data_IF_003525636668
#
_entry.id   IF_003525636668
#
_cell.length_a   1.000
_cell.length_b   1.000
_cell.length_c   1.000
_cell.angle_alpha   90.00
_cell.angle_beta   90.00
_cell.angle_gamma   90.00
#
_symmetry.space_group_name_H-M   'P 1'
#
loop_
_entity.id
_entity.type
_entity.pdbx_description
1 polymer ?
#
# COMPACT_ATOMS: atom_id res chain seq x y z
N UNK A 1 -28.53 -28.02 22.61
CA UNK A 1 -27.96 -27.08 23.75
C UNK A 1 -26.80 -27.80 23.85
N UNK A 2 -25.65 -27.31 23.47
CA UNK A 2 -24.10 -27.31 23.30
C UNK A 2 -23.41 -26.13 23.89
N UNK A 3 -22.68 -25.26 24.31
CA UNK A 3 -22.60 -24.15 24.52
C UNK A 3 -20.64 -24.25 24.07
N UNK A 4 -20.21 -23.39 22.65
CA UNK A 4 -18.40 -23.39 23.05
C UNK A 4 -18.58 -21.64 23.18
N UNK A 5 -18.52 -21.26 23.85
CA UNK A 5 -17.77 -19.73 24.08
C UNK A 5 -16.24 -20.47 24.69
N UNK A 6 -15.36 -20.13 23.29
CA UNK A 6 -14.29 -20.14 23.57
C UNK A 6 -13.22 -19.09 22.67
N UNK A 7 -12.77 -18.02 22.67
CA UNK A 7 -11.70 -17.39 23.70
C UNK A 7 -11.58 -16.26 23.42
N UNK A 8 -11.93 -15.10 23.42
CA UNK A 8 -10.94 -14.03 23.49
C UNK A 8 -10.68 -13.57 24.69
N UNK A 9 -8.84 -13.71 24.53
CA UNK A 9 -7.92 -12.68 25.25
C UNK A 9 -6.77 -14.00 24.84
N UNK A 10 -6.14 -13.14 24.64
CA UNK A 10 -3.82 -13.30 24.86
C UNK A 10 -3.76 -11.89 24.30
N UNK A 11 -3.50 -10.58 24.18
CA UNK A 11 -2.73 -9.77 23.83
C UNK A 11 -2.35 -9.20 25.08
N UNK A 12 -1.47 -8.90 25.53
CA UNK A 12 0.06 -8.50 26.71
C UNK A 12 0.61 -9.09 27.37
N UNK A 13 1.74 -8.80 27.36
CA UNK A 13 2.99 -8.54 28.48
C UNK A 13 4.57 -9.40 27.15
N UNK A 14 5.26 -8.18 27.12
CA UNK A 14 6.62 -8.49 27.31
C UNK A 14 6.68 -7.15 26.91
N UNK A 15 7.55 -6.21 27.29
CA UNK A 15 9.28 -6.36 28.14
C UNK A 15 9.03 -5.15 29.38
N UNK A 16 9.50 -5.56 30.42
CA UNK A 16 10.95 -5.59 31.53
C UNK A 16 11.62 -3.85 31.44
N UNK A 17 11.35 -3.18 32.40
CA UNK A 17 12.03 -2.77 33.17
C UNK A 17 13.83 -2.15 32.24
N UNK A 18 13.83 -1.12 32.34
CA UNK A 18 14.98 0.02 33.43
C UNK A 18 15.24 1.27 33.40
N UNK A 19 15.20 2.07 34.07
CA UNK A 19 16.11 3.36 34.66
C UNK A 19 15.91 4.63 34.39
N UNK A 20 15.54 4.69 35.96
CA UNK A 20 14.97 6.81 35.77
C UNK A 20 16.18 7.24 36.06
N UNK A 21 16.27 8.46 35.61
CA UNK A 21 17.53 9.41 35.47
C UNK A 21 16.69 10.92 35.20
N UNK A 22 16.96 11.85 36.52
CA UNK A 22 15.99 13.16 36.43
C UNK A 22 16.61 13.95 35.47
N UNK A 23 15.42 14.92 34.55
CA UNK A 23 15.61 16.05 34.04
C UNK A 23 15.77 17.02 34.74
N UNK A 24 16.72 18.00 35.10
CA UNK A 24 17.26 19.29 35.29
C UNK A 24 16.76 19.96 34.66
N UNK A 25 15.85 21.10 35.04
CA UNK A 25 15.25 22.36 34.38
C UNK A 25 16.74 23.17 34.57
N UNK A 26 16.96 23.88 33.09
CA UNK A 26 17.42 25.33 33.48
C UNK A 26 16.20 25.96 32.81
N UNK A 27 16.46 27.40 33.56
CA UNK A 27 15.09 28.58 33.41
C UNK A 27 16.18 29.93 33.10
N UNK A 28 15.63 30.45 32.16
CA UNK A 28 15.70 32.03 31.71
C UNK A 28 16.66 32.41 30.76
N UNK A 29 16.55 33.16 30.21
CA UNK A 29 17.00 34.54 29.38
C UNK A 29 18.17 34.52 29.21
N UNK A 30 18.08 35.27 27.94
CA UNK A 30 18.55 36.82 27.49
C UNK A 30 19.08 37.14 26.32
N UNK A 31 18.74 38.51 26.33
CA UNK A 31 18.18 39.43 25.07
C UNK A 31 19.50 39.20 23.95
N UNK A 32 19.42 40.05 22.48
CA UNK A 32 20.42 39.39 21.48
C UNK A 32 21.70 40.62 21.20
N UNK A 33 22.51 40.29 20.30
CA UNK A 33 23.32 41.62 19.72
C UNK A 33 23.32 41.59 18.21
N UNK A 34 22.92 42.95 17.73
CA UNK A 34 23.05 43.94 16.38
C UNK A 34 23.89 42.81 15.32
N UNK A 35 23.19 43.19 13.99
CA UNK A 35 23.92 43.92 12.85
C UNK A 35 25.30 43.70 12.32
N UNK A 36 25.42 42.99 11.55
CA UNK A 36 26.87 43.33 10.22
C UNK A 36 26.11 42.91 9.13
N UNK A 37 26.92 43.95 8.11
CA UNK A 37 26.30 44.61 6.69
C UNK A 37 26.95 43.36 5.71
N UNK A 38 26.50 43.36 4.52
CA UNK A 38 26.38 43.53 3.16
C UNK A 38 27.07 42.13 2.51
N UNK A 39 26.88 41.48 1.60
CA UNK A 39 27.47 41.26 0.45
C UNK A 39 26.06 40.09 -0.60
N UNK A 40 25.82 40.52 -2.20
CA UNK A 40 25.28 40.49 -2.97
C UNK A 40 24.30 40.00 -3.27
N UNK A 41 23.67 40.10 -4.06
CA UNK A 41 22.14 39.77 -4.57
C UNK A 41 22.31 38.65 -5.50
N UNK A 42 22.36 37.73 -4.73
CA UNK A 42 22.15 36.24 -5.51
C UNK A 42 20.91 36.95 -6.56
N UNK A 43 21.18 36.71 -7.71
CA UNK A 43 20.29 36.43 -9.01
C UNK A 43 19.02 35.69 -8.55
N UNK A 44 18.28 35.61 -8.32
CA UNK A 44 16.46 34.95 -8.06
C UNK A 44 16.66 34.84 -9.32
N UNK A 45 16.97 33.64 -9.96
CA UNK A 45 16.32 32.83 -10.73
C UNK A 45 15.51 32.70 -10.70
N UNK A 46 14.37 33.67 -11.71
CA UNK A 46 12.73 33.21 -11.55
C UNK A 46 12.13 32.12 -11.36
N UNK A 47 11.67 31.75 -10.47
CA UNK A 47 10.59 30.46 -10.15
C UNK A 47 10.02 29.90 -11.86
N UNK A 48 10.70 29.24 -12.47
CA UNK A 48 10.01 28.37 -13.16
C UNK A 48 8.97 27.48 -12.60
N UNK A 49 7.79 27.66 -12.11
CA UNK A 49 7.20 26.78 -11.73
C UNK A 49 6.57 26.06 -13.09
N UNK A 50 6.10 24.84 -13.12
CA UNK A 50 5.33 23.80 -14.24
C UNK A 50 3.72 24.54 -14.37
N UNK A 51 3.83 24.99 -15.71
CA UNK A 51 2.47 25.53 -16.08
C UNK A 51 1.52 24.13 -15.81
N UNK A 52 0.11 24.99 -16.01
CA UNK A 52 -1.10 23.97 -16.00
C UNK A 52 -0.88 22.75 -17.29
N UNK A 53 -0.56 23.82 -18.04
CA UNK A 53 -0.75 22.70 -19.90
C UNK A 53 0.34 21.81 -19.13
N UNK A 54 1.76 22.13 -19.03
CA UNK A 54 2.76 20.91 -18.77
C UNK A 54 2.30 19.95 -17.63
N UNK A 55 1.77 20.20 -16.44
CA UNK A 55 1.28 18.83 -15.59
C UNK A 55 0.13 18.49 -16.41
N UNK A 56 -0.87 18.68 -17.15
CA UNK A 56 -1.84 18.14 -17.87
C UNK A 56 -1.08 17.43 -18.78
N UNK A 57 0.00 17.53 -19.55
CA UNK A 57 0.66 16.86 -21.06
C UNK A 57 1.36 15.64 -19.84
N UNK A 58 1.29 15.76 -18.56
CA UNK A 58 2.31 14.34 -18.00
C UNK A 58 1.03 13.46 -17.62
N UNK A 59 -0.29 14.36 -17.14
CA UNK A 59 -1.43 13.39 -16.74
C UNK A 59 -2.01 12.88 -18.34
N UNK A 60 -1.85 12.96 -19.11
CA UNK A 60 -2.36 12.99 -20.54
C UNK A 60 -1.55 11.70 -21.23
N UNK A 61 -0.17 11.82 -20.94
CA UNK A 61 0.76 10.76 -20.86
C UNK A 61 0.11 9.57 -20.23
N UNK A 62 0.37 9.23 -18.72
CA UNK A 62 -0.11 8.54 -17.90
C UNK A 62 -1.55 7.82 -18.59
N UNK A 63 -2.73 9.03 -18.67
CA UNK A 63 -4.23 8.49 -19.20
C UNK A 63 -3.96 7.50 -20.97
N UNK A 64 -2.90 7.57 -21.42
CA UNK A 64 -2.54 6.93 -22.35
C UNK A 64 -2.31 5.37 -22.03
N UNK A 65 -1.52 5.33 -21.15
CA UNK A 65 -0.97 3.67 -20.51
C UNK A 65 -1.62 3.30 -20.70
N UNK A 66 -3.22 4.22 -19.94
CA UNK A 66 -4.19 3.08 -19.60
C UNK A 66 -5.12 2.54 -20.50
N UNK A 67 -5.43 3.12 -21.70
CA UNK A 67 -5.97 3.08 -22.90
C UNK A 67 -5.60 2.39 -24.10
N UNK A 68 -4.59 1.64 -23.70
CA UNK A 68 -3.94 0.24 -24.40
C UNK A 68 -4.47 -0.51 -24.36
N UNK A 69 -5.37 -1.13 -25.59
CA UNK A 69 -5.72 -2.94 -25.11
C UNK A 69 -5.25 -3.76 -24.71
N UNK A 70 -5.08 -4.44 -23.57
CA UNK A 70 -4.37 -5.38 -23.07
C UNK A 70 -5.18 -6.46 -23.98
N UNK A 71 -4.54 -7.52 -24.20
CA UNK A 71 -4.34 -8.77 -25.28
C UNK A 71 -5.44 -9.06 -24.91
N UNK A 72 -6.67 -9.93 -25.52
CA UNK A 72 -7.86 -10.29 -25.07
C UNK A 72 -7.35 -11.57 -24.70
N UNK A 73 -7.32 -11.99 -23.39
CA UNK A 73 -7.00 -13.60 -23.38
C UNK A 73 -8.73 -14.44 -23.22
N UNK A 74 -8.33 -15.38 -23.89
CA UNK A 74 -9.75 -16.43 -23.96
C UNK A 74 -10.08 -16.78 -22.92
N UNK A 75 -11.29 -16.28 -22.34
CA UNK A 75 -12.44 -17.39 -21.98
C UNK A 75 -12.25 -18.04 -20.29
N UNK A 76 -10.72 -17.81 -20.02
CA UNK A 76 -10.85 -17.60 -17.85
C UNK A 76 -10.22 -16.85 -17.26
N UNK A 77 -11.34 -16.79 -16.17
CA UNK A 77 -10.60 -16.23 -15.10
C UNK A 77 -9.41 -15.97 -14.57
N UNK A 78 -8.55 -16.85 -15.19
CA UNK A 78 -7.79 -17.89 -14.46
C UNK A 78 -6.94 -16.58 -13.64
N UNK A 79 -5.93 -16.70 -12.49
CA UNK A 79 -5.08 -15.96 -11.98
C UNK A 79 -3.73 -16.51 -12.22
N UNK A 80 -2.38 -15.68 -12.20
CA UNK A 80 -1.40 -15.82 -12.91
C UNK A 80 -0.40 -15.19 -11.99
N UNK A 81 0.74 -15.56 -11.81
CA UNK A 81 1.85 -14.36 -11.03
C UNK A 81 2.88 -14.54 -12.27
N UNK A 82 3.24 -13.56 -12.84
CA UNK A 82 4.20 -13.07 -13.49
C UNK A 82 5.67 -13.52 -12.32
N UNK A 83 7.05 -13.85 -13.16
CA UNK A 83 8.82 -14.01 -12.18
C UNK A 83 8.55 -12.36 -11.65
N UNK A 84 8.14 -11.36 -11.65
CA UNK A 84 8.44 -10.42 -11.48
C UNK A 84 7.29 -10.02 -10.28
N UNK A 85 6.02 -11.00 -9.95
CA UNK A 85 5.28 -10.86 -9.13
C UNK A 85 4.15 -9.84 -9.45
N UNK A 86 3.81 -9.36 -10.68
CA UNK A 86 3.03 -8.90 -11.29
C UNK A 86 1.69 -10.13 -11.57
N UNK A 87 0.60 -9.50 -10.96
CA UNK A 87 -0.48 -10.58 -11.34
C UNK A 87 -1.25 -10.33 -12.61
N UNK A 88 -2.02 -11.12 -12.87
CA UNK A 88 -2.55 -10.86 -13.86
C UNK A 88 -3.53 -11.75 -14.15
N UNK A 89 -5.02 -11.06 -14.12
CA UNK A 89 -6.58 -11.71 -14.51
C UNK A 89 -7.20 -12.08 -15.41
N UNK A 90 -6.83 -13.01 -15.63
CA UNK A 90 -7.54 -13.23 -17.28
C UNK A 90 -7.02 -12.45 -18.50
N UNK A 91 -5.39 -12.99 -18.50
CA UNK A 91 -4.41 -12.20 -19.32
C UNK A 91 -4.15 -10.47 -18.65
N UNK A 92 -4.62 -9.91 -18.31
CA UNK A 92 -4.63 -8.49 -17.58
C UNK A 92 -3.80 -8.39 -16.83
N UNK A 93 -3.03 -7.48 -16.76
CA UNK A 93 -2.10 -7.45 -15.37
C UNK A 93 -3.01 -6.59 -14.55
N UNK A 94 -2.93 -6.63 -12.96
CA UNK A 94 -3.96 -5.91 -11.95
C UNK A 94 -3.09 -5.74 -10.65
N UNK A 95 -2.90 -4.29 -10.54
CA UNK A 95 -2.68 -3.94 -9.11
C UNK A 95 -3.49 -4.01 -8.08
N UNK A 96 -3.73 -4.88 -7.57
CA UNK A 96 -4.99 -4.74 -6.54
C UNK A 96 -4.60 -4.02 -5.24
N UNK A 97 -5.36 -3.25 -4.92
CA UNK A 97 -5.65 -2.11 -4.60
C UNK A 97 -7.08 -2.04 -3.57
N UNK A 98 -6.79 -1.86 -2.18
CA UNK A 98 -8.17 -2.68 -1.32
C UNK A 98 -8.46 -2.72 0.13
N UNK A 99 -9.49 -2.57 0.61
CA UNK A 99 -9.16 -3.30 1.96
C UNK A 99 -9.32 -4.42 2.40
N UNK A 100 -9.01 -4.82 3.83
CA UNK A 100 -9.61 -5.60 4.90
C UNK A 100 -10.82 -5.54 4.98
N UNK A 101 -12.01 -6.27 5.52
CA UNK A 101 -13.13 -6.36 5.71
C UNK A 101 -13.55 -7.09 7.01
N UNK A 102 -13.10 -7.05 8.00
CA UNK A 102 -13.54 -7.98 8.94
C UNK A 102 -15.01 -8.02 9.50
N UNK A 103 -15.48 -9.46 8.56
CA UNK A 103 -17.16 -9.58 8.08
C UNK A 103 -17.78 -9.78 9.28
N UNK A 104 -17.02 -10.37 10.05
CA UNK A 104 -18.10 -10.40 11.23
C UNK A 104 -18.05 -9.49 12.51
N UNK A 105 -17.39 -8.43 11.89
CA UNK A 105 -17.94 -6.98 13.22
C UNK A 105 -19.14 -6.21 12.33
N UNK A 106 -19.82 -7.59 11.38
CA UNK A 106 -21.24 -6.50 10.70
C UNK A 106 -22.03 -7.98 10.08
N UNK A 107 -22.84 -7.49 8.94
CA UNK A 107 -23.59 -8.66 8.89
C UNK A 107 -23.48 -8.57 7.22
N UNK A 108 -24.46 -9.75 6.61
CA UNK A 108 -23.83 -9.33 4.90
C UNK A 108 -24.55 -8.26 4.50
N UNK A 109 -25.49 -7.69 4.92
CA UNK A 109 -26.12 -6.46 4.32
C UNK A 109 -24.93 -5.44 4.63
N UNK A 110 -24.51 -5.24 5.70
CA UNK A 110 -23.38 -4.27 6.16
C UNK A 110 -21.73 -4.57 5.25
N UNK A 111 -21.44 -5.91 4.52
CA UNK A 111 -20.49 -6.10 3.79
C UNK A 111 -20.80 -5.93 2.90
N UNK A 112 -22.13 -5.96 2.01
CA UNK A 112 -22.55 -5.33 0.49
C UNK A 112 -22.08 -3.98 0.26
N UNK A 113 -22.90 -2.88 1.21
CA UNK A 113 -22.70 -1.81 1.34
C UNK A 113 -21.55 -1.49 1.20
N UNK A 114 -20.32 -2.11 2.52
CA UNK A 114 -19.48 -1.47 2.55
C UNK A 114 -18.49 -1.89 1.08
N UNK A 115 -18.52 -2.82 0.88
CA UNK A 115 -17.65 -3.10 -0.90
C UNK A 115 -18.33 -1.96 -2.11
N UNK A 116 -20.00 -1.57 -1.59
CA UNK A 116 -20.15 -0.80 -2.78
C UNK A 116 -19.47 0.97 -2.57
N UNK A 117 -18.83 0.93 -0.97
CA UNK A 117 -18.53 2.37 -0.68
C UNK A 117 -17.06 2.29 -0.84
N UNK A 118 -16.09 1.24 -0.99
CA UNK A 118 -14.83 0.95 -1.84
C UNK A 118 -14.67 1.33 -3.04
N UNK A 119 -15.66 0.71 -3.61
CA UNK A 119 -16.16 0.47 -4.92
C UNK A 119 -16.29 2.25 -5.70
N UNK A 120 -16.55 3.08 -4.71
CA UNK A 120 -16.94 4.32 -5.11
C UNK A 120 -15.87 4.89 -4.66
N UNK A 121 -14.90 4.39 -4.22
CA UNK A 121 -13.51 5.31 -3.83
C UNK A 121 -12.61 4.86 -4.59
N UNK A 122 -13.09 3.96 -5.69
CA UNK A 122 -11.97 3.96 -6.91
C UNK A 122 -10.88 2.75 -6.48
N UNK A 123 -11.13 1.74 -5.34
CA UNK A 123 -10.74 0.89 -5.14
C UNK A 123 -11.10 -0.31 -6.34
N UNK A 124 -10.12 -1.21 -6.19
CA UNK A 124 -10.81 -2.67 -7.01
C UNK A 124 -10.60 -3.90 -6.09
N UNK A 125 -10.06 -3.87 -4.81
CA UNK A 125 -9.77 -5.27 -4.10
C UNK A 125 -10.98 -4.80 -3.19
N UNK A 126 -10.79 -6.14 -2.20
CA UNK A 126 -11.39 -6.68 -0.98
C UNK A 126 -11.21 -7.64 -0.43
N UNK A 127 -10.92 -7.53 0.88
CA UNK A 127 -10.48 -9.09 1.66
C UNK A 127 -11.48 -9.29 2.75
N UNK A 128 -12.55 -10.40 1.73
CA UNK A 128 -13.67 -10.33 3.19
C UNK A 128 -13.65 -11.97 3.89
N UNK A 129 -14.46 -11.91 4.77
CA UNK A 129 -14.50 -13.78 5.46
C UNK A 129 -16.35 -14.09 5.30
N UNK A 130 -16.17 -15.03 5.12
CA UNK A 130 -17.36 -15.74 5.31
C UNK A 130 -17.51 -15.34 6.88
N UNK A 131 -19.30 -15.36 6.90
CA UNK A 131 -19.77 -15.50 8.35
C UNK A 131 -20.31 -16.45 8.75
N UNK A 132 -20.63 -17.78 7.93
CA UNK A 132 -20.58 -18.89 8.41
C UNK A 132 -20.49 -19.61 6.64
N UNK A 133 -19.51 -20.39 6.89
CA UNK A 133 -19.10 -21.53 5.80
C UNK A 133 -19.96 -22.19 4.71
N UNK A 134 -20.88 -22.13 5.00
CA UNK A 134 -22.22 -22.87 4.31
C UNK A 134 -23.35 -22.09 4.42
N UNK A 135 -23.52 -21.73 5.35
CA UNK A 135 -24.88 -20.90 5.26
C UNK A 135 -24.82 -19.12 4.95
N UNK A 136 -23.34 -19.03 4.66
CA UNK A 136 -23.28 -17.73 4.06
C UNK A 136 -22.79 -17.50 2.13
N UNK A 137 -22.97 -19.39 1.81
CA UNK A 137 -22.44 -19.07 0.52
C UNK A 137 -23.66 -18.18 -0.62
N UNK A 138 -24.95 -18.42 -0.46
CA UNK A 138 -26.53 -17.38 -0.99
C UNK A 138 -25.80 -15.67 -0.80
N UNK A 139 -25.39 -15.45 0.16
CA UNK A 139 -24.87 -14.13 0.39
C UNK A 139 -23.65 -13.48 0.14
N UNK A 140 -23.24 -14.71 -0.02
CA UNK A 140 -21.44 -14.42 -0.60
C UNK A 140 -21.47 -14.24 -2.22
N UNK A 141 -22.07 -15.45 -2.56
CA UNK A 141 -22.38 -15.11 -4.02
C UNK A 141 -23.06 -13.94 -4.38
N UNK A 142 -24.48 -12.87 -4.02
CA UNK A 142 -24.22 -11.91 -4.50
C UNK A 142 -23.57 -10.99 -3.97
N UNK A 143 -22.89 -10.81 -3.26
CA UNK A 143 -21.43 -9.70 -2.85
C UNK A 143 -20.72 -10.11 -4.19
N UNK A 144 -20.28 -11.27 -4.60
CA UNK A 144 -19.05 -11.47 -5.49
C UNK A 144 -19.80 -11.17 -6.77
N UNK A 145 -20.87 -11.35 -7.34
CA UNK A 145 -21.45 -10.40 -8.28
C UNK A 145 -21.37 -9.38 -8.50
N UNK A 146 -22.15 -8.55 -7.24
CA UNK A 146 -22.10 -7.12 -7.09
C UNK A 146 -20.71 -6.82 -7.25
N UNK A 147 -19.94 -7.07 -6.79
CA UNK A 147 -18.27 -6.54 -6.81
C UNK A 147 -18.07 -6.79 -8.19
N UNK A 148 -17.99 -8.08 -8.64
CA UNK A 148 -17.62 -8.11 -10.46
C UNK A 148 -18.38 -7.17 -11.43
N UNK A 149 -19.17 -6.46 -11.07
CA UNK A 149 -20.53 -5.78 -11.67
C UNK A 149 -19.79 -4.05 -11.63
N UNK A 150 -18.74 -3.85 -10.52
CA UNK A 150 -18.57 -2.89 -10.72
C UNK A 150 -17.20 -2.79 -11.00
N UNK A 151 -16.35 -4.16 -11.30
CA UNK A 151 -14.71 -4.21 -11.61
C UNK A 151 -14.06 -4.20 -10.22
N UNK A 152 -14.66 -4.67 -9.12
CA UNK A 152 -14.27 -4.99 -8.00
C UNK A 152 -13.59 -6.64 -7.73
N UNK A 153 -12.68 -6.83 -7.22
CA UNK A 153 -12.32 -7.99 -6.70
C UNK A 153 -11.90 -8.83 -6.22
N UNK A 154 -12.48 -10.18 -5.26
CA UNK A 154 -12.56 -10.48 -4.08
C UNK A 154 -11.49 -11.19 -3.42
N UNK A 155 -10.76 -11.21 -2.03
CA UNK A 155 -9.83 -12.48 -1.57
C UNK A 155 -10.61 -12.82 -0.55
N UNK A 156 -11.11 -14.10 -0.50
CA UNK A 156 -12.67 -14.57 0.39
C UNK A 156 -11.44 -15.30 1.51
N UNK A 157 -12.05 -15.14 3.11
CA UNK A 157 -11.25 -16.08 3.94
C UNK A 157 -12.53 -16.99 4.54
N UNK A 158 -12.41 -17.69 5.50
CA UNK A 158 -13.25 -18.70 6.31
C UNK A 158 -14.41 -19.68 5.27
N UNK A 159 -13.67 -19.83 4.44
CA UNK A 159 -13.96 -20.93 3.13
C UNK A 159 -14.03 -22.73 3.75
N UNK A 160 -14.89 -23.28 3.15
CA UNK A 160 -14.31 -24.97 3.13
C UNK A 160 -14.64 -25.55 1.45
N UNK A 161 -14.59 -26.77 1.67
CA UNK A 161 -14.37 -27.50 0.56
C UNK A 161 -15.82 -27.46 -0.08
N UNK A 162 -17.57 -27.45 0.59
CA UNK A 162 -17.80 -26.95 -0.15
C UNK A 162 -18.71 -25.42 -0.67
N UNK A 163 -17.93 -24.38 0.22
CA UNK A 163 -18.42 -23.15 -0.12
C UNK A 163 -17.03 -22.85 -1.36
N UNK A 164 -15.97 -23.62 -1.35
CA UNK A 164 -14.86 -23.16 -2.25
C UNK A 164 -16.25 -23.69 -3.91
N UNK A 165 -16.31 -24.72 -3.89
CA UNK A 165 -17.01 -25.49 -4.84
C UNK A 165 -18.04 -24.83 -5.36
N UNK A 166 -19.07 -24.55 -4.38
CA UNK A 166 -20.10 -23.76 -4.94
C UNK A 166 -19.63 -22.17 -5.38
N UNK A 167 -18.73 -21.39 -5.40
CA UNK A 167 -18.00 -20.12 -5.54
C UNK A 167 -17.22 -19.95 -6.46
N UNK A 168 -16.34 -20.86 -6.44
CA UNK A 168 -14.89 -20.67 -7.45
C UNK A 168 -15.44 -20.51 -9.05
N UNK A 169 -16.61 -20.61 -9.36
CA UNK A 169 -16.90 -20.35 -10.99
C UNK A 169 -16.97 -18.85 -10.70
N UNK A 170 -17.30 -18.33 -10.13
CA UNK A 170 -17.86 -16.64 -10.03
C UNK A 170 -17.10 -15.96 -9.96
N UNK A 171 -16.91 -14.58 -11.03
CA UNK A 171 -15.99 -14.13 -11.66
C UNK A 171 -15.42 -12.82 -10.95
N UNK A 172 -15.75 -12.42 -9.90
CA UNK A 172 -15.89 -11.76 -9.03
C UNK A 172 -14.70 -11.76 -8.08
N UNK A 173 -14.22 -13.20 -7.66
CA UNK A 173 -13.21 -13.78 -6.76
C UNK A 173 -11.97 -13.64 -8.00
N UNK A 174 -11.18 -13.05 -7.08
CA UNK A 174 -9.61 -12.98 -7.20
C UNK A 174 -9.02 -14.16 -6.73
N UNK A 175 -9.21 -14.54 -5.39
CA UNK A 175 -8.87 -15.95 -4.35
C UNK A 175 -9.41 -16.05 -3.10
N UNK A 176 -8.31 -16.52 -2.81
CA UNK A 176 -9.20 -17.72 -0.94
C UNK A 176 -7.81 -16.87 0.08
N UNK A 177 -7.94 -16.38 0.89
CA UNK A 177 -7.15 -16.47 1.79
C UNK A 177 -7.28 -17.49 2.48
N UNK A 178 -6.27 -18.31 2.48
CA UNK A 178 -5.45 -19.37 3.75
C UNK A 178 -4.84 -19.45 4.79
N UNK A 179 -4.35 -18.30 5.43
CA UNK A 179 -3.62 -17.97 6.23
C UNK A 179 -3.87 -16.72 6.64
N UNK A 180 -4.52 -16.33 7.87
CA UNK A 180 -4.40 -14.91 8.65
C UNK A 180 -3.05 -14.45 9.95
N UNK A 181 -2.41 -13.26 10.04
CA UNK A 181 -1.30 -13.83 10.74
C UNK A 181 0.01 -14.98 10.86
N UNK A 182 -0.07 -15.48 10.08
CA UNK A 182 0.56 -16.53 9.61
C UNK A 182 1.52 -17.04 10.46
N UNK A 183 2.23 -16.36 10.65
CA UNK A 183 3.66 -16.28 11.62
C UNK A 183 3.29 -16.75 12.87
N UNK A 184 1.96 -16.26 13.77
CA UNK A 184 1.51 -16.24 15.11
C UNK A 184 0.77 -17.87 15.23
N UNK A 185 0.09 -18.21 13.89
CA UNK A 185 -0.93 -18.99 13.93
C UNK A 185 -0.80 -20.57 13.52
N UNK A 186 0.29 -20.48 12.37
CA UNK A 186 0.51 -21.92 11.79
C UNK A 186 2.03 -21.69 11.53
N UNK A 187 2.89 -23.16 11.46
CA UNK A 187 4.03 -23.65 10.22
C UNK A 187 4.09 -22.65 9.27
N UNK A 188 4.94 -22.79 8.27
CA UNK A 188 4.75 -22.74 7.02
C UNK A 188 4.64 -23.89 6.25
N UNK A 189 4.74 -25.21 6.93
CA UNK A 189 3.90 -26.42 6.23
C UNK A 189 3.66 -26.40 6.70
N UNK A 190 2.16 -25.94 7.42
CA UNK A 190 0.73 -25.64 7.54
C UNK A 190 -0.10 -24.60 6.57
N UNK A 191 0.56 -23.81 6.30
CA UNK A 191 0.39 -22.70 5.50
C UNK A 191 0.53 -23.49 4.00
N UNK A 192 1.72 -23.84 3.27
CA UNK A 192 1.83 -24.61 2.28
C UNK A 192 0.44 -25.71 2.20
N UNK A 193 0.31 -26.46 2.77
CA UNK A 193 -1.24 -27.45 2.84
C UNK A 193 -2.42 -26.94 2.71
N UNK A 194 -2.65 -26.16 3.18
CA UNK A 194 -4.14 -25.10 3.10
C UNK A 194 -4.23 -24.45 1.65
N UNK A 195 -2.68 -23.79 1.18
CA UNK A 195 -2.88 -23.52 0.06
C UNK A 195 -2.85 -24.36 -0.98
N UNK A 196 -2.03 -25.82 -0.81
CA UNK A 196 -2.57 -26.82 -1.85
C UNK A 196 -3.71 -27.53 -1.84
N UNK A 197 -4.77 -27.32 -0.21
CA UNK A 197 -5.69 -27.87 -0.53
C UNK A 197 -6.69 -27.05 -1.33
N UNK A 198 -7.21 -25.84 -1.70
CA UNK A 198 -7.68 -24.63 -2.40
C UNK A 198 -7.14 -25.25 -3.59
N UNK A 199 -6.22 -25.49 -3.82
CA UNK A 199 -5.40 -25.45 -5.34
C UNK A 199 -6.01 -26.77 -6.14
N UNK A 200 -6.14 -27.99 -5.01
CA UNK A 200 -6.80 -29.11 -5.71
C UNK A 200 -8.40 -28.65 -5.72
N UNK A 201 -9.10 -27.80 -5.18
CA UNK A 201 -10.03 -27.29 -5.49
C UNK A 201 -10.85 -27.00 -6.31
N UNK A 202 -9.76 -25.73 -6.56
CA UNK A 202 -9.76 -24.50 -7.17
C UNK A 202 -8.22 -23.87 -8.22
N UNK A 203 -7.49 -24.57 -9.06
CA UNK A 203 -6.37 -24.32 -9.47
C UNK A 203 -6.61 -23.30 -10.51
N UNK A 204 -7.47 -22.00 -10.46
CA UNK A 204 -7.59 -20.93 -11.45
C UNK A 204 -7.25 -19.73 -10.62
N UNK A 205 -7.22 -19.85 -9.25
CA UNK A 205 -7.48 -18.66 -8.48
C UNK A 205 -6.22 -18.62 -7.54
N UNK A 206 -6.14 -17.37 -7.06
CA UNK A 206 -4.78 -17.11 -6.02
C UNK A 206 -5.17 -17.82 -4.64
N UNK A 207 -3.94 -17.88 -4.34
CA UNK A 207 -3.70 -18.51 -2.45
C UNK A 207 -3.25 -16.95 -1.85
N UNK A 208 -3.73 -16.85 -0.98
CA UNK A 208 -3.51 -15.75 -0.07
C UNK A 208 -3.25 -15.89 1.63
N UNK A 209 -2.19 -15.13 2.18
CA UNK A 209 -1.61 -15.40 3.15
C UNK A 209 -0.78 -14.00 4.08
N UNK A 210 -1.64 -13.54 5.11
CA UNK A 210 -0.70 -12.36 5.70
C UNK A 210 -0.11 -12.69 6.75
N UNK A 211 1.34 -12.17 6.62
CA UNK A 211 1.97 -11.96 7.86
C UNK A 211 2.27 -10.66 8.63
N UNK A 212 3.26 -10.56 9.48
CA UNK A 212 3.97 -9.33 10.30
C UNK A 212 5.44 -9.84 10.24
N UNK A 213 6.29 -9.24 9.20
CA UNK A 213 7.65 -9.14 9.04
C UNK A 213 8.01 -8.00 9.63
N UNK A 214 9.55 -7.98 10.34
CA UNK A 214 10.19 -7.37 11.14
C UNK A 214 11.73 -7.32 10.41
N UNK A 215 12.87 -6.73 10.92
CA UNK A 215 13.63 -5.99 10.77
C UNK A 215 14.81 -6.96 10.70
N UNK A 216 14.51 -7.77 11.84
CA UNK A 216 15.13 -9.34 12.49
C UNK A 216 14.86 -10.40 12.17
N UNK A 217 13.59 -10.09 11.69
CA UNK A 217 12.98 -11.62 11.44
C UNK A 217 12.10 -11.53 10.22
N UNK A 218 13.03 -11.57 8.90
CA UNK A 218 12.17 -11.53 7.79
C UNK A 218 11.08 -12.44 7.44
N UNK A 219 10.76 -13.59 8.29
CA UNK A 219 10.05 -14.59 8.01
C UNK A 219 10.16 -15.86 6.76
N UNK A 220 11.39 -15.48 6.24
CA UNK A 220 11.64 -15.90 5.52
C UNK A 220 10.50 -17.59 4.75
N UNK A 221 10.66 -18.35 5.49
CA UNK A 221 9.82 -19.74 5.23
C UNK A 221 8.46 -19.69 4.70
N UNK A 222 8.06 -18.47 5.07
CA UNK A 222 6.63 -18.20 5.08
C UNK A 222 6.14 -17.89 3.46
N UNK A 223 7.10 -17.62 3.01
CA UNK A 223 7.51 -16.82 0.85
C UNK A 223 7.68 -18.59 0.58
N UNK A 224 6.41 -18.34 -0.51
CA UNK A 224 6.93 -19.52 -1.15
C UNK A 224 5.43 -20.77 -1.23
N UNK A 225 5.08 -20.39 0.29
CA UNK A 225 3.54 -21.59 0.72
C UNK A 225 2.29 -20.92 -0.17
N UNK A 226 1.68 -20.03 -0.63
CA UNK A 226 1.31 -19.13 -1.10
C UNK A 226 1.36 -18.34 -2.59
N UNK A 227 0.55 -18.03 -3.57
CA UNK A 227 0.53 -17.11 -4.56
C UNK A 227 1.16 -15.47 -4.39
N UNK A 228 0.03 -15.41 -3.45
CA UNK A 228 0.71 -14.00 -2.81
C UNK A 228 0.59 -14.04 -1.24
N UNK A 229 1.54 -13.10 -1.12
CA UNK A 229 1.44 -12.70 0.62
C UNK A 229 1.25 -10.93 0.83
N UNK A 230 1.22 -11.36 2.39
CA UNK A 230 0.81 -9.63 2.83
C UNK A 230 1.03 -9.47 3.70
N UNK A 231 2.28 -8.98 3.70
CA UNK A 231 3.06 -8.14 5.01
C UNK A 231 2.35 -6.99 5.57
N UNK A 232 1.86 -6.84 7.17
CA UNK A 232 1.42 -6.55 7.61
C UNK A 232 2.14 -5.27 8.76
N UNK A 233 1.96 -3.65 8.28
CA UNK A 233 2.89 -2.75 9.27
C UNK A 233 2.01 -2.07 9.60
N UNK A 234 2.01 -1.52 10.82
CA UNK A 234 0.99 -0.73 11.82
C UNK A 234 1.62 0.57 12.18
N UNK A 235 2.25 1.49 11.50
CA UNK A 235 3.43 2.09 12.63
C UNK A 235 2.42 3.27 13.89
N UNK A 236 1.41 3.93 12.93
CA UNK A 236 0.74 4.61 13.48
C UNK A 236 -0.30 4.31 14.94
N UNK A 237 0.84 4.88 16.10
CA UNK A 237 0.20 4.37 17.38
C UNK A 237 0.70 3.15 17.51
N UNK A 238 1.53 2.41 17.20
CA UNK A 238 1.91 0.70 17.46
C UNK A 238 3.32 0.75 17.81
N UNK A 239 4.27 2.06 17.99
CA UNK A 239 5.41 1.71 18.47
C UNK A 239 6.36 1.81 17.40
N UNK A 240 5.99 1.51 16.20
CA UNK A 240 7.26 2.03 15.40
C UNK A 240 7.04 2.93 14.47
N UNK A 241 8.47 3.74 14.19
CA UNK A 241 8.50 5.10 13.37
C UNK A 241 8.12 4.49 11.95
N UNK A 242 7.60 5.82 11.69
CA UNK A 242 6.83 5.75 9.64
C UNK A 242 7.63 5.11 9.18
N UNK A 243 8.91 5.17 9.37
CA UNK A 243 10.36 4.85 8.19
C UNK A 243 10.11 3.27 8.01
N UNK A 244 9.45 2.59 8.96
CA UNK A 244 9.43 1.18 9.39
C UNK A 244 8.79 0.73 8.08
N UNK A 245 7.79 1.09 7.16
CA UNK A 245 6.86 0.88 6.35
C UNK A 245 7.39 0.54 5.31
N UNK A 246 8.74 1.46 4.83
CA UNK A 246 9.23 1.42 3.26
C UNK A 246 10.45 -0.17 3.51
N UNK A 247 11.12 0.05 5.00
CA UNK A 247 11.46 -0.82 4.90
C UNK A 247 11.47 -2.35 5.49
N UNK A 248 9.95 -2.33 5.54
CA UNK A 248 9.39 -4.08 5.70
C UNK A 248 8.91 -4.52 4.80
N UNK A 249 8.15 -3.77 3.95
CA UNK A 249 7.87 -3.79 2.02
C UNK A 249 9.13 -3.76 1.40
N UNK A 250 10.86 -3.24 1.61
CA UNK A 250 11.63 -4.27 1.07
C UNK A 250 12.09 -5.18 1.41
N UNK A 251 12.03 -5.86 2.58
CA UNK A 251 12.04 -7.36 3.04
C UNK A 251 10.93 -8.35 2.15
N UNK A 252 9.81 -7.79 2.14
CA UNK A 252 8.70 -8.30 1.67
C UNK A 252 8.90 -8.61 0.40
N UNK A 253 9.47 -7.81 -0.62
CA UNK A 253 9.33 -7.73 -1.96
C UNK A 253 10.60 -8.21 -2.58
N UNK A 254 11.89 -8.89 -1.60
CA UNK A 254 13.06 -9.12 -1.69
C UNK A 254 12.33 -10.64 -1.88
N UNK A 255 11.82 -10.93 -0.62
CA UNK A 255 11.46 -12.62 -0.34
C UNK A 255 10.89 -13.07 -1.33
N UNK A 256 9.97 -12.34 -1.54
CA UNK A 256 8.71 -12.83 -2.86
C UNK A 256 9.27 -13.15 -3.85
N UNK A 257 10.44 -11.79 -4.87
CA UNK A 257 10.51 -12.28 -5.89
C UNK A 257 11.55 -13.74 -5.91
N UNK A 258 12.42 -13.77 -4.90
CA UNK A 258 13.00 -14.96 -4.54
C UNK A 258 12.37 -16.20 -4.94
N UNK A 259 11.13 -16.23 -4.28
CA UNK A 259 9.73 -17.20 -4.08
C UNK A 259 8.57 -16.87 -5.09
N UNK A 260 9.04 -16.18 -5.99
CA UNK A 260 8.03 -16.51 -7.46
C UNK A 260 6.71 -15.81 -6.73
N UNK A 261 6.69 -15.16 -5.82
CA UNK A 261 5.03 -14.72 -5.22
C UNK A 261 4.76 -13.15 -4.60
N UNK A 262 3.42 -13.00 -5.26
CA UNK A 262 3.43 -11.43 -5.06
C UNK A 262 2.96 -11.00 -4.34
N UNK A 263 4.15 -9.98 -3.83
CA UNK A 263 4.00 -9.20 -2.42
C UNK A 263 3.18 -8.01 -2.79
N UNK A 264 2.46 -8.42 -1.39
CA UNK A 264 1.08 -7.11 -0.86
C UNK A 264 1.48 -6.46 0.18
N UNK A 265 1.72 -5.22 0.26
CA UNK A 265 1.68 -4.43 1.22
C UNK A 265 0.30 -4.34 2.07
N UNK A 266 0.28 -4.71 3.20
CA UNK A 266 -0.66 -4.27 4.31
C UNK A 266 -0.66 -2.99 4.93
N UNK A 267 -1.42 -2.30 4.20
CA UNK A 267 -0.96 -0.82 4.76
C UNK A 267 -2.26 0.14 5.95
N UNK A 268 -1.97 0.52 7.29
CA UNK A 268 -2.26 1.01 7.74
C UNK A 268 -3.49 2.06 7.60
N UNK A 269 -5.07 1.61 7.58
CA UNK A 269 -6.25 2.92 7.65
C UNK A 269 -6.92 2.73 9.13
N UNK A 270 -6.59 2.04 9.88
CA UNK A 270 -7.13 1.84 11.58
C UNK A 270 -6.26 2.35 12.58
N UNK A 271 -7.02 2.43 13.71
CA UNK A 271 -6.30 2.93 15.01
C UNK A 271 -6.38 1.61 15.81
N UNK A 272 -5.26 2.05 16.61
CA UNK A 272 -5.10 0.83 17.53
C UNK A 272 -5.95 1.40 18.75
N UNK A 273 -6.33 -0.08 20.15
CA UNK A 273 -7.26 0.58 21.21
C UNK A 273 -6.96 1.98 21.59
N UNK A 274 -7.29 2.77 22.12
CA UNK A 274 -6.90 4.34 22.53
C UNK A 274 -5.76 5.11 21.79
N UNK A 275 -5.82 4.50 20.36
CA UNK A 275 -5.26 5.52 19.91
C UNK A 275 -5.57 5.99 18.45
N UNK A 276 -5.32 7.16 18.11
CA UNK A 276 -5.77 8.04 17.53
C UNK A 276 -5.87 7.24 15.89
N UNK A 277 -6.50 7.67 14.78
CA UNK A 277 -6.54 7.28 13.07
C UNK A 277 -5.48 7.81 12.48
N UNK A 278 -4.94 7.58 11.34
CA UNK A 278 -3.80 7.83 10.88
C UNK A 278 -4.59 9.73 10.18
N UNK A 279 -3.59 9.96 10.05
CA UNK A 279 -3.50 11.65 9.52
C UNK A 279 -3.58 11.26 7.93
N UNK A 280 -3.90 12.39 7.24
CA UNK A 280 -4.35 12.13 5.32
C UNK A 280 -2.64 12.01 4.92
N UNK A 281 -2.15 12.65 5.74
CA UNK A 281 -0.34 12.49 5.27
C UNK A 281 0.47 11.33 5.87
N UNK A 282 0.12 10.88 6.82
CA UNK A 282 0.93 9.49 7.39
C UNK A 282 0.02 8.60 6.32
N UNK A 283 -1.22 8.62 5.89
CA UNK A 283 -1.41 7.22 4.85
C UNK A 283 -1.02 7.64 3.49
N UNK A 284 -1.24 8.76 3.17
CA UNK A 284 -0.46 8.84 1.74
C UNK A 284 0.96 8.47 1.99
N UNK A 285 1.55 8.74 2.76
CA UNK A 285 3.65 8.84 3.20
C UNK A 285 3.28 7.11 3.34
N UNK A 286 3.17 6.43 3.83
CA UNK A 286 2.85 4.78 4.39
C UNK A 286 2.30 4.34 2.78
N UNK A 287 1.25 4.59 2.36
CA UNK A 287 1.36 4.05 0.67
C UNK A 287 2.41 4.02 -0.11
N UNK A 288 2.95 5.32 -0.16
CA UNK A 288 3.86 5.83 -1.12
C UNK A 288 5.28 5.05 -0.78
N UNK A 289 5.74 4.61 0.60
CA UNK A 289 6.36 3.38 0.47
C UNK A 289 6.49 2.66 0.45
N UNK A 290 5.22 1.72 0.62
CA UNK A 290 5.28 0.43 0.24
C UNK A 290 5.23 0.48 -1.52
N UNK A 291 4.28 1.88 -2.24
CA UNK A 291 4.80 1.83 -3.60
C UNK A 291 6.45 1.85 -4.09
N UNK A 292 6.76 2.51 -3.10
CA UNK A 292 8.60 2.99 -3.40
C UNK A 292 9.02 1.69 -3.37
N UNK A 293 8.73 0.84 -2.33
CA UNK A 293 9.50 -0.03 -2.10
C UNK A 293 9.12 -1.42 -3.10
N UNK A 294 8.22 -1.17 -4.16
CA UNK A 294 8.14 -2.36 -4.93
C UNK A 294 6.73 -3.16 -5.16
N UNK A 295 5.97 -3.12 -4.24
CA UNK A 295 4.67 -3.59 -3.87
C UNK A 295 4.25 -4.10 -4.75
N UNK A 296 3.56 -5.14 -5.07
CA UNK A 296 2.16 -5.35 -6.34
C UNK A 296 1.20 -5.34 -6.22
N UNK A 297 0.87 -4.93 -4.78
CA UNK A 297 -0.77 -4.91 -4.56
C UNK A 297 -0.60 -3.88 -2.78
N UNK A 298 -1.45 -3.66 -3.06
CA UNK A 298 -2.17 -3.13 -1.25
C UNK A 298 -3.53 -3.32 -1.05
N UNK A 299 -3.33 -3.68 0.90
CA UNK A 299 -4.43 -4.06 1.02
C UNK A 299 -4.38 -2.84 2.64
N UNK A 300 -5.81 -2.44 2.51
CA UNK A 300 -5.39 -1.54 3.94
C UNK A 300 -6.21 -2.31 5.09
N UNK A 301 -5.70 -2.40 5.83
CA UNK A 301 -6.34 -2.74 7.24
C UNK A 301 -6.37 -1.69 8.49
N UNK A 302 -7.87 -1.04 8.27
CA UNK A 302 -9.20 -2.25 7.83
C UNK A 302 -10.14 -1.06 7.13
N UNK A 303 -11.19 -1.47 6.67
CA UNK A 303 -12.46 -0.67 6.56
C UNK A 303 -13.21 -0.46 7.80
N UNK A 304 -13.72 -1.72 8.02
CA UNK A 304 -14.04 -2.37 9.35
C UNK A 304 -13.59 -3.67 10.15
N UNK A 305 -13.45 -3.33 11.47
CA UNK A 305 -13.54 -4.01 12.57
C UNK A 305 -14.45 -3.77 13.29
N UNK A 306 -14.37 -4.78 14.49
CA UNK A 306 -14.95 -4.71 15.70
C UNK A 306 -15.25 -2.91 16.98
N UNK A 307 -14.00 -2.44 16.43
CA UNK A 307 -13.35 -1.10 17.22
C UNK A 307 -12.91 -0.34 16.17
N UNK A 308 -13.23 -0.29 14.26
CA UNK A 308 -13.02 0.71 13.43
C UNK A 308 -13.85 0.38 12.62
N UNK A 309 -14.28 1.46 12.13
CA UNK A 309 -14.88 2.13 11.09
C UNK A 309 -14.43 3.26 10.04
N UNK A 310 -14.10 2.82 8.96
CA UNK A 310 -13.84 3.90 7.82
C UNK A 310 -14.82 4.67 7.51
N UNK A 311 -15.80 3.91 7.66
CA UNK A 311 -16.93 5.02 6.90
C UNK A 311 -17.60 6.34 7.89
N UNK A 312 -17.71 6.48 8.83
CA UNK A 312 -17.68 8.05 9.11
C UNK A 312 -16.49 8.57 9.52
N UNK A 313 -15.12 8.14 8.93
CA UNK A 313 -14.32 8.88 8.70
C UNK A 313 -14.19 9.78 7.48
N UNK A 314 -14.55 10.77 6.96
CA UNK A 314 -15.11 11.80 5.89
C UNK A 314 -13.42 12.13 5.31
N UNK A 315 -12.76 12.43 6.21
CA UNK A 315 -11.83 13.12 5.68
C UNK A 315 -10.59 12.28 5.38
N UNK A 316 -10.53 10.94 6.11
CA UNK A 316 -9.42 10.32 5.34
C UNK A 316 -9.96 9.43 4.71
N UNK A 317 -10.97 8.97 4.21
CA UNK A 317 -11.93 8.25 2.72
C UNK A 317 -11.84 9.42 1.45
N UNK A 318 -12.15 10.44 1.73
CA UNK A 318 -11.67 11.22 0.90
C UNK A 318 -9.97 11.57 0.38
N UNK A 319 -9.21 10.87 1.81
CA UNK A 319 -7.62 11.40 0.96
C UNK A 319 -7.57 10.11 0.16
N UNK A 320 -8.07 8.61 0.95
CA UNK A 320 -7.39 7.15 0.07
C UNK A 320 -8.48 7.13 -1.35
N UNK A 321 -9.64 8.02 -1.27
CA UNK A 321 -10.25 8.00 -2.61
C UNK A 321 -9.03 8.67 -3.82
N UNK A 322 -8.36 10.04 -3.10
CA UNK A 322 -7.63 10.47 -4.21
C UNK A 322 -6.40 9.38 -4.51
N UNK A 323 -5.88 9.01 -3.44
CA UNK A 323 -4.70 7.88 -3.33
C UNK A 323 -4.95 7.02 -4.59
N UNK A 324 -6.31 6.16 -4.48
CA UNK A 324 -7.07 4.94 -5.63
C UNK A 324 -6.57 5.65 -6.81
N UNK A 325 -6.78 6.64 -7.16
CA UNK A 325 -7.29 7.48 -8.59
C UNK A 325 -5.69 7.53 -9.07
N UNK A 326 -4.74 8.49 -8.00
CA UNK A 326 -3.32 8.33 -8.09
C UNK A 326 -2.88 7.41 -8.53
N UNK A 327 -2.90 6.12 -7.63
CA UNK A 327 -2.18 4.70 -7.50
C UNK A 327 -2.69 3.93 -9.04
N UNK A 328 -3.90 4.45 -9.56
CA UNK A 328 -4.60 3.54 -10.73
C UNK A 328 -3.76 4.36 -12.28
N UNK A 329 -3.34 6.14 -11.98
CA UNK A 329 -2.41 6.44 -13.51
C UNK A 329 -1.22 6.08 -13.54
N UNK A 330 -0.93 5.76 -11.85
CA UNK A 330 0.82 5.21 -12.02
C UNK A 330 0.78 3.69 -12.02
N UNK A 331 -0.38 2.48 -11.93
CA UNK A 331 0.11 1.32 -12.70
C UNK A 331 0.40 0.57 -13.39
N UNK A 332 0.52 1.29 -14.40
CA UNK A 332 1.53 0.75 -15.47
C UNK A 332 3.40 0.89 -15.13
N UNK A 333 3.04 2.05 -14.98
CA UNK A 333 4.67 2.23 -14.64
C UNK A 333 5.01 1.97 -13.10
N UNK A 334 4.30 1.10 -12.02
CA UNK A 334 4.21 0.48 -10.49
C UNK A 334 4.47 -1.31 -11.67
N UNK A 335 3.78 -1.51 -12.25
CA UNK A 335 3.71 -3.00 -12.83
C UNK A 335 4.99 -3.00 -13.82
N UNK A 336 5.09 -2.75 -14.54
CA UNK A 336 5.86 -2.75 -15.62
C UNK A 336 7.22 -1.71 -15.79
N UNK A 337 7.61 -0.79 -15.02
CA UNK A 337 8.27 0.28 -15.16
C UNK A 337 10.01 -0.28 -14.43
N UNK A 338 11.03 0.31 -14.87
CA UNK A 338 12.30 0.08 -14.32
C UNK A 338 12.49 0.80 -13.19
N UNK A 339 12.70 -0.34 -11.59
CA UNK A 339 12.51 0.54 -10.41
C UNK A 339 14.09 0.79 -10.19
N UNK A 340 14.35 1.82 -10.14
CA UNK A 340 15.77 2.12 -9.18
C UNK A 340 15.61 3.08 -8.22
N UNK A 341 16.78 2.31 -6.63
CA UNK A 341 16.66 3.12 -5.46
C UNK A 341 17.64 4.47 -5.79
N UNK A 342 17.62 5.97 -5.48
CA UNK A 342 18.53 6.62 -6.01
C UNK A 342 18.89 7.21 -4.29
N UNK A 343 18.33 7.49 -3.33
CA UNK A 343 18.81 7.56 -2.08
C UNK A 343 17.90 6.89 -1.39
N UNK A 344 18.39 6.40 -0.17
CA UNK A 344 17.65 5.78 0.92
C UNK A 344 17.89 6.40 1.76
N UNK A 345 17.32 6.86 3.17
CA UNK A 345 17.84 7.85 4.55
C UNK A 345 16.72 7.36 5.48
N UNK A 346 17.22 7.99 6.86
CA UNK A 346 16.10 7.77 7.96
C UNK A 346 15.55 8.81 7.61
N UNK A 347 15.41 10.22 6.81
CA UNK A 347 14.62 11.24 6.41
C UNK A 347 13.71 11.12 5.31
N UNK A 348 14.24 10.62 4.47
CA UNK A 348 14.04 10.53 2.90
C UNK A 348 14.85 9.43 1.83
N UNK A 349 13.52 9.49 1.29
CA UNK A 349 13.66 8.25 0.27
C UNK A 349 13.27 8.84 -1.05
N UNK A 350 14.46 8.33 -2.11
CA UNK A 350 14.26 9.07 -3.68
C UNK A 350 14.12 7.72 -4.73
N UNK A 351 12.75 6.83 -4.98
CA UNK A 351 12.85 5.89 -6.20
C UNK A 351 12.36 6.49 -7.51
N UNK A 352 13.18 6.14 -8.28
CA UNK A 352 12.57 6.56 -10.11
C UNK A 352 12.51 4.85 -10.36
N UNK A 353 11.78 5.40 -11.42
CA UNK A 353 11.20 4.60 -12.42
C UNK A 353 11.71 4.41 -13.58
N UNK A 354 11.81 4.03 -14.78
CA UNK A 354 12.08 3.97 -15.84
C UNK A 354 10.86 3.53 -17.13
N UNK A 355 10.06 4.22 -17.50
CA UNK A 355 8.76 3.11 -18.21
C UNK A 355 8.75 3.87 -19.84
N UNK A 356 8.75 2.92 -20.76
CA UNK A 356 8.55 3.81 -22.29
C UNK A 356 9.54 4.83 -22.35
N UNK A 357 10.57 4.84 -22.10
CA UNK A 357 11.33 5.93 -22.16
C UNK A 357 11.05 7.17 -21.44
N UNK A 358 10.18 7.46 -20.24
CA UNK A 358 10.04 8.42 -19.66
C UNK A 358 10.65 7.90 -18.35
N UNK A 359 11.26 9.31 -17.29
CA UNK A 359 11.96 8.88 -15.56
C UNK A 359 10.51 9.23 -14.93
N UNK A 360 10.65 8.63 -14.14
CA UNK A 360 8.92 8.76 -12.92
C UNK A 360 9.75 9.11 -11.34
N UNK A 361 9.73 10.06 -10.77
CA UNK A 361 10.66 10.25 -9.33
C UNK A 361 9.82 10.16 -8.72
N UNK A 362 9.96 9.23 -7.51
CA UNK A 362 8.97 9.63 -6.08
C UNK A 362 9.74 9.56 -5.40
N UNK A 363 9.50 11.11 -4.36
CA UNK A 363 10.49 11.87 -3.16
C UNK A 363 9.47 11.68 -1.95
N UNK A 364 9.87 10.90 -0.94
CA UNK A 364 9.31 10.55 0.32
C UNK A 364 10.02 11.56 1.48
N UNK A 365 9.36 12.51 1.91
CA UNK A 365 10.04 12.61 3.32
C UNK A 365 8.99 11.74 4.59
N UNK A 366 10.30 10.74 5.28
CA UNK A 366 9.24 10.32 6.17
C UNK A 366 9.38 10.52 7.74
N UNK A 367 9.82 12.15 7.85
CA UNK A 367 9.94 12.64 8.69
C UNK A 367 8.74 13.48 9.31
N UNK A 368 8.40 13.67 10.39
CA UNK A 368 7.56 14.88 11.05
C UNK A 368 7.79 15.88 11.13
N UNK A 369 8.45 16.63 10.17
CA UNK A 369 9.14 17.65 10.02
C UNK A 369 9.71 18.04 8.56
N UNK A 370 9.80 19.17 8.67
CA UNK A 370 9.83 19.70 7.16
C UNK A 370 11.60 19.64 6.98
N UNK A 371 12.03 19.04 5.72
CA UNK A 371 13.61 18.89 5.03
C UNK A 371 13.97 19.49 4.29
N UNK A 372 15.13 19.94 3.78
CA UNK A 372 15.37 20.80 2.73
C UNK A 372 15.90 19.08 1.93
N UNK A 373 15.10 18.71 0.87
CA UNK A 373 15.80 17.98 -0.19
C UNK A 373 16.86 18.25 -0.95
N UNK A 374 17.89 17.40 -1.11
CA UNK A 374 19.20 17.35 -1.99
C UNK A 374 19.39 16.10 -2.41
N UNK A 375 19.53 15.96 -3.67
CA UNK A 375 20.08 14.21 -4.01
C UNK A 375 20.12 14.80 -6.24
N UNK A 376 20.91 13.21 -6.60
CA UNK A 376 21.53 13.37 -7.80
C UNK A 376 20.82 12.08 -8.59
N UNK A 377 20.61 12.84 -9.65
CA UNK A 377 19.93 12.23 -10.84
C UNK A 377 21.21 11.17 -11.62
N UNK A 378 21.00 10.06 -11.81
CA UNK A 378 21.93 9.07 -12.67
C UNK A 378 22.08 9.81 -14.34
N UNK A 379 21.33 10.40 -14.32
CA UNK A 379 21.88 11.37 -15.95
C UNK A 379 20.62 12.52 -16.26
N UNK A 380 21.38 13.24 -17.08
CA UNK A 380 20.77 14.83 -17.33
C UNK A 380 19.23 15.14 -17.60
N UNK A 381 18.61 15.67 -17.13
CA UNK A 381 17.07 16.15 -17.38
C UNK A 381 17.27 17.75 -17.80
N UNK A 382 16.22 17.94 -18.40
CA UNK A 382 16.20 19.55 -18.17
C UNK A 382 15.16 19.90 -17.24
N UNK A 383 13.99 19.22 -16.57
CA UNK A 383 12.99 19.89 -15.72
C UNK A 383 12.57 18.65 -15.03
N UNK A 384 12.11 18.82 -14.10
CA UNK A 384 11.24 17.84 -13.10
C UNK A 384 9.69 18.44 -12.89
N UNK A 385 8.58 17.74 -13.80
CA UNK A 385 7.71 18.40 -14.20
C UNK A 385 6.36 17.35 -12.54
N UNK A 386 5.82 17.94 -12.10
CA UNK A 386 4.62 17.01 -11.11
C UNK A 386 3.86 16.53 -11.78
N UNK A 387 4.03 15.33 -11.51
CA UNK A 387 2.93 14.14 -12.17
C UNK A 387 1.63 14.68 -11.60
N UNK A 388 1.34 15.25 -10.38
CA UNK A 388 -0.22 15.06 -10.02
C UNK A 388 -0.63 16.77 -9.73
N UNK A 389 -1.13 17.74 -10.13
CA UNK A 389 -1.87 18.96 -10.21
C UNK A 389 -1.83 19.43 -8.41
N UNK A 390 -2.65 18.54 -7.99
CA UNK A 390 -2.94 18.46 -6.22
C UNK A 390 -2.35 18.08 -5.07
N UNK A 391 -1.31 17.64 -5.93
CA UNK A 391 -0.49 17.77 -4.46
C UNK A 391 0.94 18.58 -4.19
N UNK A 392 1.34 18.94 -3.22
CA UNK A 392 2.39 19.77 -2.69
C UNK A 392 3.37 19.32 -3.48
N UNK A 393 4.15 20.48 -4.17
CA UNK A 393 5.05 20.65 -4.85
C UNK A 393 6.51 21.18 -4.01
N UNK A 394 7.51 20.87 -4.33
CA UNK A 394 8.93 21.68 -3.57
C UNK A 394 10.13 21.58 -4.31
N UNK A 395 10.25 20.65 -5.06
CA UNK A 395 11.49 20.42 -5.36
C UNK A 395 12.13 20.72 -6.99
N UNK A 396 12.95 21.20 -7.41
CA UNK A 396 13.06 21.75 -8.60
C UNK A 396 14.92 21.08 -9.44
N UNK A 397 15.02 21.01 -10.15
CA UNK A 397 15.87 20.42 -10.80
C UNK A 397 16.50 21.81 -11.10
N UNK A 398 17.84 21.41 -11.06
CA UNK A 398 19.07 22.47 -10.73
C UNK A 398 19.61 22.71 -12.68
N UNK A 399 20.33 24.20 -12.69
CA UNK A 399 21.03 24.02 -13.85
C UNK A 399 22.17 22.97 -14.64
N UNK A 400 22.32 22.33 -13.59
CA UNK A 400 23.57 21.36 -14.17
C UNK A 400 23.04 20.08 -14.00
N UNK A 401 21.72 20.18 -14.52
CA UNK A 401 20.58 18.99 -15.03
C UNK A 401 20.34 17.78 -14.54
N UNK A 402 21.67 17.80 -12.96
CA UNK A 402 21.61 16.72 -12.46
C UNK A 402 21.15 16.42 -10.68
N UNK A 403 21.33 17.76 -10.19
CA UNK A 403 20.68 18.16 -9.24
C UNK A 403 19.47 18.52 -8.94
N UNK A 404 19.03 17.85 -7.74
CA UNK A 404 17.18 17.64 -7.57
C UNK A 404 17.57 18.63 -5.88
N UNK A 405 16.90 19.91 -5.99
CA UNK A 405 16.92 20.70 -4.60
C UNK A 405 15.40 20.79 -4.26
N UNK A 406 15.05 21.10 -2.82
CA UNK A 406 13.81 22.23 -2.46
C UNK A 406 13.73 21.68 -1.03
N UNK A 407 12.63 22.40 -1.05
CA UNK A 407 11.90 21.80 0.71
C UNK A 407 10.46 21.08 0.21
N UNK A 408 10.57 20.17 1.98
CA UNK A 408 9.51 19.33 1.70
C UNK A 408 8.76 19.64 3.06
N UNK A 409 7.70 19.86 3.05
CA UNK A 409 6.67 19.67 4.37
C UNK A 409 6.97 18.35 5.10
N UNK A 410 6.37 18.40 6.18
CA UNK A 410 6.17 16.85 7.47
C UNK A 410 5.51 15.94 6.44
N UNK A 411 6.39 14.80 6.64
CA UNK A 411 5.55 13.93 5.42
C UNK A 411 5.03 13.83 4.41
N UNK A 412 5.92 14.67 3.94
CA UNK A 412 5.72 15.34 2.26
C UNK A 412 5.93 14.18 1.03
N UNK A 413 4.76 13.61 -0.01
CA UNK A 413 5.39 12.99 -1.15
C UNK A 413 5.01 13.62 -2.60
N UNK A 414 6.64 14.06 -3.21
CA UNK A 414 6.02 14.34 -4.49
C UNK A 414 6.28 13.44 -5.19
N UNK A 415 5.85 13.42 -6.66
CA UNK A 415 6.09 12.82 -7.42
C UNK A 415 6.44 13.76 -8.86
N UNK A 416 8.12 13.49 -9.85
CA UNK A 416 7.88 14.22 -10.66
C UNK A 416 8.28 13.36 -12.58
N UNK A 417 7.82 13.78 -13.21
CA UNK A 417 8.30 13.17 -14.28
C UNK A 417 9.62 13.75 -14.97
N UNK A 418 10.78 13.27 -15.01
CA UNK A 418 12.07 14.04 -15.36
C UNK A 418 12.18 13.81 -17.35
N UNK A 419 12.40 15.36 -17.52
CA UNK A 419 12.21 15.29 -19.04
C UNK A 419 14.07 15.40 -19.48
#
# INVERSE_FOLDING_TARGET
>A
MRNNKMCALALALLLSACSQTPVVRPDMTSTPPTSGTANDPAEVSAEVLATPDEVSTVQDTLATYQTRPLRPSLLSNAVSIDPGGTLSVAGESMFPMGFYHVSWAGTATRRLKDMNDIAAMGFNSMTVAMLDAVDDIGPMRKLVQAAHAKGMKLIIQDVNSQSVAALRNEPGILGWKVADDCQINYTPEQVAARAQVIKQLDPTRLTYASLGVSFSDPRSAYFGTTDATGNQIYPIGGGDGLSAVYRAMKITVREALQKGVMPIGNVQSFRWSGQRMPTNAEVYNMTSQALGAGVKGIMYYTYLDDSNDLSPQTSLRTELKKVAGEVKQLTPILLHGERRELLLSDTMHVVQWTYEGKRYLQVINVAYKSITAQFKLPERGKAALPVFANRPTGLKLQTDGLTVRGNMGALAVHWYQVQ
#
